data_IF_610480992886
#
_entry.id   IF_610480992886
#
_cell.length_a   1.000
_cell.length_b   1.000
_cell.length_c   1.000
_cell.angle_alpha   90.00
_cell.angle_beta   90.00
_cell.angle_gamma   90.00
#
_symmetry.space_group_name_H-M   'P 1'
#
loop_
_entity.id
_entity.type
_entity.pdbx_description
1 polymer ?
#
# COMPACT_ATOMS: atom_id res chain seq x y z
N UNK A 1 -0.46 11.57 14.43
CA UNK A 1 1.11 10.87 14.62
C UNK A 1 1.13 11.01 13.21
N UNK A 2 2.60 11.90 12.71
CA UNK A 2 3.23 12.17 11.47
C UNK A 2 3.84 10.88 11.22
N UNK A 3 3.07 9.69 10.32
CA UNK A 3 3.80 8.36 10.24
C UNK A 3 4.71 8.98 9.46
N UNK A 4 4.80 9.66 8.50
CA UNK A 4 6.56 9.67 7.66
C UNK A 4 7.28 10.12 8.62
N UNK A 5 7.19 10.74 9.96
CA UNK A 5 8.15 10.94 11.01
C UNK A 5 8.87 9.53 11.29
N UNK A 6 7.66 8.98 11.72
CA UNK A 6 7.53 7.56 12.00
C UNK A 6 8.70 6.67 11.21
N UNK A 7 8.20 6.52 9.97
CA UNK A 7 9.17 5.81 8.98
C UNK A 7 10.60 6.09 9.10
N UNK A 8 11.02 7.84 8.34
CA UNK A 8 11.91 8.12 8.77
C UNK A 8 12.87 7.96 10.27
N UNK A 9 12.03 7.93 11.50
CA UNK A 9 13.12 7.36 12.50
C UNK A 9 13.52 6.18 12.36
N UNK A 10 12.53 5.22 12.15
CA UNK A 10 12.54 4.15 11.76
C UNK A 10 14.07 3.37 11.03
N UNK A 11 13.66 4.46 9.62
CA UNK A 11 15.25 4.22 8.95
C UNK A 11 16.17 4.75 9.42
N UNK A 12 16.28 5.59 10.47
CA UNK A 12 18.08 6.16 10.96
C UNK A 12 18.08 5.40 11.98
N UNK A 13 17.08 4.79 13.03
CA UNK A 13 17.33 4.06 14.18
C UNK A 13 18.16 2.43 13.30
N UNK A 14 17.37 2.08 11.76
CA UNK A 14 18.22 0.92 11.21
C UNK A 14 19.44 1.27 10.98
N UNK A 15 19.73 2.54 10.24
CA UNK A 15 21.02 3.19 9.94
C UNK A 15 21.74 3.03 10.98
N UNK A 16 21.71 3.53 12.21
CA UNK A 16 22.61 3.24 13.50
C UNK A 16 22.64 2.07 13.60
N UNK A 17 21.65 0.62 13.67
CA UNK A 17 21.73 -0.21 13.52
C UNK A 17 22.81 -1.28 12.81
N UNK A 18 22.86 -0.77 12.17
CA UNK A 18 23.86 -1.32 11.07
C UNK A 18 25.19 -0.66 10.92
N UNK A 19 25.56 0.61 11.47
CA UNK A 19 26.71 1.33 11.93
C UNK A 19 27.07 0.42 12.99
N UNK A 20 26.54 0.39 14.24
CA UNK A 20 27.26 -0.65 15.33
C UNK A 20 27.16 -1.78 15.08
N UNK A 21 26.64 -2.41 14.09
CA UNK A 21 26.70 -3.90 13.99
C UNK A 21 28.02 -3.94 13.02
N UNK A 22 28.38 -3.05 12.09
CA UNK A 22 29.61 -2.70 11.49
C UNK A 22 30.79 -2.91 12.38
N UNK A 23 30.24 -1.69 13.51
CA UNK A 23 31.44 -1.71 14.57
C UNK A 23 32.02 -2.65 15.09
N UNK A 24 30.64 -3.44 16.28
CA UNK A 24 30.81 -4.73 16.82
C UNK A 24 31.61 -5.86 15.56
N UNK A 25 31.44 -6.11 14.55
CA UNK A 25 32.14 -6.86 13.15
C UNK A 25 33.59 -6.64 13.73
N UNK A 26 34.33 -5.41 13.58
CA UNK A 26 35.11 -4.97 13.57
C UNK A 26 35.91 -5.46 14.87
N UNK A 27 35.44 -4.71 15.94
CA UNK A 27 36.07 -5.58 17.08
C UNK A 27 36.33 -6.67 17.60
N UNK A 28 35.44 -7.48 17.24
CA UNK A 28 35.22 -8.91 17.00
C UNK A 28 36.58 -9.40 15.65
N UNK A 29 36.77 -9.05 14.59
CA UNK A 29 37.73 -9.23 13.58
C UNK A 29 39.30 -9.13 14.14
N UNK A 30 39.31 -8.20 15.25
CA UNK A 30 40.69 -7.84 15.85
C UNK A 30 41.50 -8.98 16.49
N UNK A 31 40.46 -9.94 17.04
CA UNK A 31 40.42 -11.20 17.81
C UNK A 31 40.75 -12.72 17.18
N UNK A 32 40.13 -12.26 15.52
CA UNK A 32 40.62 -13.39 14.86
C UNK A 32 41.29 -13.44 14.29
N UNK A 33 42.34 -14.84 14.42
CA UNK A 33 43.66 -15.03 14.12
C UNK A 33 43.51 -14.99 12.58
N UNK A 34 44.36 -14.52 11.64
CA UNK A 34 44.13 -14.14 10.27
C UNK A 34 44.63 -15.72 9.60
N UNK A 35 43.77 -16.63 10.19
CA UNK A 35 43.94 -18.08 9.33
C UNK A 35 42.41 -18.70 9.16
N UNK A 36 41.67 -17.62 8.99
CA UNK A 36 40.38 -18.00 8.65
C UNK A 36 40.34 -18.23 6.80
N UNK A 37 40.33 -18.92 6.75
CA UNK A 37 40.71 -19.65 5.20
C UNK A 37 39.53 -19.46 3.89
N UNK A 38 39.59 -20.15 3.09
CA UNK A 38 38.74 -19.92 1.62
C UNK A 38 37.13 -20.49 2.29
N UNK A 39 37.28 -21.59 3.74
CA UNK A 39 35.84 -21.59 3.89
C UNK A 39 34.96 -21.07 4.44
N UNK A 40 35.57 -19.65 5.14
CA UNK A 40 34.90 -19.04 5.63
C UNK A 40 34.07 -17.46 4.36
N UNK A 41 35.48 -17.05 3.59
CA UNK A 41 34.76 -16.61 2.41
C UNK A 41 33.69 -17.09 1.61
N UNK A 42 33.29 -18.48 1.46
CA UNK A 42 32.41 -19.34 0.58
C UNK A 42 30.86 -19.12 1.89
N UNK A 43 31.05 -19.00 2.98
CA UNK A 43 29.64 -18.58 3.53
C UNK A 43 29.13 -17.71 3.84
N UNK A 44 30.25 -16.35 3.62
CA UNK A 44 29.99 -15.00 3.97
C UNK A 44 29.52 -14.43 2.41
N UNK A 45 29.75 -14.98 0.96
CA UNK A 45 29.42 -14.69 0.06
C UNK A 45 28.05 -15.27 -0.46
N UNK A 46 28.09 -16.30 0.60
CA UNK A 46 26.39 -16.93 0.51
C UNK A 46 25.24 -16.47 1.30
N UNK A 47 25.84 -15.66 2.55
CA UNK A 47 24.62 -15.02 3.46
C UNK A 47 24.50 -13.83 2.68
N UNK A 48 25.97 -12.80 2.44
CA UNK A 48 25.18 -12.43 1.07
C UNK A 48 24.40 -11.87 -0.02
N UNK A 49 24.54 -12.97 -0.54
CA UNK A 49 23.79 -13.72 -1.52
C UNK A 49 21.96 -14.05 -1.25
N UNK A 50 21.96 -14.82 -0.26
CA UNK A 50 20.63 -14.79 0.41
C UNK A 50 20.03 -13.37 1.09
N UNK A 51 20.64 -12.26 1.24
CA UNK A 51 20.77 -10.61 1.63
C UNK A 51 19.92 -10.33 0.62
N UNK A 52 20.85 -10.31 -0.44
CA UNK A 52 20.42 -9.48 -1.96
C UNK A 52 19.12 -9.99 -2.52
N UNK A 53 18.98 -11.73 -2.36
CA UNK A 53 18.30 -12.22 -2.85
C UNK A 53 16.56 -12.11 -2.22
N UNK A 54 16.62 -12.20 -1.07
CA UNK A 54 15.84 -11.38 -0.03
C UNK A 54 15.68 -10.14 -0.24
N UNK A 55 16.30 -9.23 -0.37
CA UNK A 55 15.89 -7.57 -0.49
C UNK A 55 15.10 -7.42 -1.57
N UNK A 56 15.94 -7.82 -2.91
CA UNK A 56 15.21 -8.60 -4.13
C UNK A 56 13.42 -9.13 -4.47
N UNK A 57 13.15 -9.96 -3.76
CA UNK A 57 12.21 -10.19 -3.36
C UNK A 57 11.04 -9.83 -2.54
N UNK A 58 11.77 -9.22 -1.59
CA UNK A 58 10.73 -8.44 -0.44
C UNK A 58 10.30 -6.90 -1.34
N UNK A 59 10.95 -6.22 -1.98
CA UNK A 59 11.12 -5.28 -2.79
C UNK A 59 10.07 -5.52 -3.98
N UNK A 60 10.56 -6.54 -4.82
CA UNK A 60 8.99 -6.77 -6.11
C UNK A 60 7.76 -7.12 -5.59
N UNK A 61 8.14 -8.06 -4.04
CA UNK A 61 6.54 -8.11 -3.59
C UNK A 61 5.65 -7.14 -2.84
N UNK A 62 6.49 -5.86 -2.77
CA UNK A 62 6.08 -5.00 -2.31
C UNK A 62 5.40 -3.69 -3.61
N UNK A 63 6.23 -3.93 -4.28
CA UNK A 63 5.91 -3.36 -5.50
C UNK A 63 4.86 -3.87 -6.28
N UNK A 64 4.26 -5.27 -6.40
CA UNK A 64 3.27 -5.64 -6.73
C UNK A 64 1.87 -5.77 -6.06
N UNK A 65 2.17 -5.58 -4.64
CA UNK A 65 0.96 -5.01 -3.96
C UNK A 65 0.40 -3.73 -3.78
N UNK A 66 1.79 -2.97 -4.14
CA UNK A 66 1.73 -1.70 -4.29
C UNK A 66 0.60 -1.21 -5.95
N UNK A 67 0.85 -2.35 -6.55
CA UNK A 67 0.40 -2.20 -8.35
C UNK A 67 -1.33 -2.67 -8.10
N UNK A 68 -0.93 -3.45 -7.60
CA UNK A 68 -2.31 -4.34 -7.55
C UNK A 68 -3.42 -3.02 -6.68
N UNK A 69 -3.06 -2.99 -5.42
CA UNK A 69 -3.82 -1.47 -4.87
C UNK A 69 -4.62 -0.56 -5.70
N UNK A 70 -3.34 -0.25 -6.00
CA UNK A 70 -3.80 0.59 -7.75
C UNK A 70 -5.01 0.21 -8.48
N UNK A 71 -4.45 -1.00 -8.89
CA UNK A 71 -5.89 -1.47 -9.97
C UNK A 71 -7.11 -1.68 -9.81
N UNK A 72 -6.76 -2.00 -7.91
CA UNK A 72 -8.43 -2.12 -7.40
C UNK A 72 -8.93 -0.76 -7.25
N UNK A 73 -8.26 0.13 -6.80
CA UNK A 73 -9.13 1.51 -7.25
C UNK A 73 -9.68 1.98 -8.36
N UNK A 74 -8.64 1.60 -9.38
CA UNK A 74 -9.03 1.99 -10.24
C UNK A 74 -10.09 1.45 -11.05
N UNK A 75 -10.17 -0.06 -10.78
CA UNK A 75 -11.69 -0.97 -11.09
C UNK A 75 -12.58 -0.04 -10.58
N UNK A 76 -12.82 0.43 -8.69
CA UNK A 76 -13.54 1.06 -8.06
C UNK A 76 -14.29 2.11 -8.61
N UNK A 77 -13.26 3.03 -9.18
CA UNK A 77 -13.70 4.13 -9.92
C UNK A 77 -14.38 3.73 -11.20
N UNK A 78 -14.29 2.77 -12.00
CA UNK A 78 -15.09 2.34 -13.13
C UNK A 78 -16.39 2.23 -13.37
N UNK A 79 -16.16 0.77 -11.63
CA UNK A 79 -17.69 0.15 -11.20
C UNK A 79 -18.31 1.19 -11.06
N UNK A 80 -17.96 2.44 -10.42
CA UNK A 80 -18.81 3.43 -9.81
C UNK A 80 -19.33 4.77 -10.95
N UNK A 81 -18.16 4.50 -12.03
CA UNK A 81 -18.47 5.43 -13.16
C UNK A 81 -19.93 4.68 -14.18
N UNK A 82 -19.87 2.98 -14.15
CA UNK A 82 -20.79 2.52 -14.88
C UNK A 82 -21.66 1.97 -14.32
N UNK A 83 -21.99 2.05 -12.64
CA UNK A 83 -23.34 2.50 -11.86
C UNK A 83 -23.79 3.15 -12.18
N UNK A 84 -22.99 4.71 -12.18
CA UNK A 84 -23.94 5.72 -12.01
C UNK A 84 -24.30 6.13 -13.56
N UNK A 85 -24.07 5.42 -14.55
CA UNK A 85 -24.19 6.08 -16.08
C UNK A 85 -25.64 4.77 -16.22
N UNK A 86 -25.37 3.68 -15.20
CA UNK A 86 -26.84 2.96 -15.59
C UNK A 86 -27.66 3.25 -14.82
N UNK A 87 -27.83 4.07 -13.95
CA UNK A 87 -28.83 4.99 -13.29
C UNK A 87 -30.25 5.70 -14.48
N UNK A 88 -29.63 5.72 -15.41
CA UNK A 88 -30.21 6.36 -17.14
C UNK A 88 -30.96 5.14 -17.16
N UNK A 89 -30.74 4.20 -17.07
CA UNK A 89 -31.49 2.89 -17.70
C UNK A 89 -33.09 2.63 -16.55
N UNK A 90 -33.03 3.47 -15.57
CA UNK A 90 -34.00 3.24 -14.29
C UNK A 90 -35.55 4.18 -14.92
N UNK A 91 -36.53 4.18 -14.47
CA UNK A 91 -37.25 4.85 -14.53
C UNK A 91 -37.62 6.06 -13.96
N UNK A 92 -37.73 7.56 -15.01
CA UNK A 92 -36.91 9.08 -14.65
C UNK A 92 -37.32 9.24 -13.06
N UNK A 93 -38.37 8.47 -12.40
CA UNK A 93 -38.49 8.97 -11.08
C UNK A 93 -38.08 8.26 -10.17
N UNK A 94 -37.25 7.47 -9.67
CA UNK A 94 -36.31 6.91 -9.53
C UNK A 94 -35.20 7.39 -9.05
N UNK A 95 -34.66 8.31 -10.03
CA UNK A 95 -33.02 8.19 -10.53
C UNK A 95 -32.54 9.84 -9.59
N UNK A 96 -33.68 10.82 -9.26
CA UNK A 96 -32.64 11.84 -8.71
C UNK A 96 -32.33 11.16 -7.25
N UNK A 97 -33.21 9.97 -6.25
CA UNK A 97 -32.90 10.16 -5.31
C UNK A 97 -31.35 9.14 -5.43
N UNK A 98 -31.30 7.50 -6.46
CA UNK A 98 -30.28 7.24 -6.43
C UNK A 98 -29.09 8.21 -6.71
N UNK A 99 -29.08 9.03 -7.59
CA UNK A 99 -28.22 9.78 -8.27
C UNK A 99 -27.42 10.65 -6.51
N UNK A 100 -28.40 11.07 -6.17
CA UNK A 100 -28.21 11.91 -4.41
C UNK A 100 -27.18 10.60 -3.79
N UNK A 101 -27.99 9.42 -3.79
CA UNK A 101 -27.12 8.21 -2.47
C UNK A 101 -25.82 8.55 -3.34
N UNK A 102 -25.37 7.96 -4.63
CA UNK A 102 -24.34 7.75 -5.12
C UNK A 102 -23.07 8.96 -5.26
N UNK A 103 -24.02 9.80 -4.99
CA UNK A 103 -22.58 11.05 -4.93
C UNK A 103 -22.02 11.16 -3.02
N UNK A 104 -23.30 10.98 -2.55
CA UNK A 104 -22.76 10.81 -0.62
C UNK A 104 -21.86 9.69 -0.84
N UNK A 105 -21.84 8.71 -1.23
CA UNK A 105 -21.28 7.77 -1.24
C UNK A 105 -20.22 7.73 -1.97
N UNK A 106 -19.94 8.09 -3.34
CA UNK A 106 -18.37 8.72 -3.22
C UNK A 106 -17.47 9.55 -2.44
N UNK A 107 -18.15 10.71 -1.93
CA UNK A 107 -18.26 12.02 -0.96
C UNK A 107 -18.09 11.00 0.62
N UNK A 108 -18.34 10.07 0.63
CA UNK A 108 -18.09 8.81 1.82
C UNK A 108 -16.39 8.32 1.56
N UNK A 109 -16.11 7.63 0.50
CA UNK A 109 -15.11 6.87 -0.21
C UNK A 109 -14.37 8.00 -0.03
N UNK A 110 -13.89 9.21 -0.80
CA UNK A 110 -13.17 10.49 -0.68
C UNK A 110 -12.64 10.17 0.89
N UNK A 111 -13.91 10.55 1.57
CA UNK A 111 -13.34 10.96 3.46
C UNK A 111 -12.53 9.46 3.98
N UNK A 112 -12.92 8.94 3.05
CA UNK A 112 -12.19 7.21 4.16
C UNK A 112 -10.93 7.11 3.62
N UNK A 113 -10.52 7.67 2.44
CA UNK A 113 -9.81 7.23 1.24
C UNK A 113 -8.46 9.21 2.14
N UNK A 114 -9.27 9.68 2.46
CA UNK A 114 -8.21 10.84 3.29
C UNK A 114 -7.72 10.49 4.85
N UNK A 115 -8.55 9.90 5.48
CA UNK A 115 -8.34 9.59 6.70
C UNK A 115 -7.56 8.04 6.92
N UNK A 116 -6.66 7.52 5.69
CA UNK A 116 -5.57 6.89 6.25
C UNK A 116 -5.31 6.14 7.41
N UNK A 117 -4.48 7.36 8.52
CA UNK A 117 -4.17 7.28 9.47
C UNK A 117 -4.57 6.88 10.30
N UNK A 118 -6.12 7.50 10.38
CA UNK A 118 -6.25 7.32 11.74
C UNK A 118 -7.32 6.19 11.65
N UNK A 119 -7.53 5.08 12.51
CA UNK A 119 -8.22 3.99 12.08
C UNK A 119 -9.56 3.68 12.68
N UNK A 120 -9.47 4.70 13.68
CA UNK A 120 -10.87 4.15 14.30
C UNK A 120 -12.06 5.52 13.80
N UNK A 121 -11.57 6.80 13.23
CA UNK A 121 -12.19 7.10 12.33
C UNK A 121 -12.47 7.01 11.23
N UNK A 122 -11.16 5.95 10.37
CA UNK A 122 -12.27 5.14 9.31
C UNK A 122 -12.74 4.08 9.59
N UNK A 123 -12.80 3.02 10.36
CA UNK A 123 -14.00 2.41 11.00
C UNK A 123 -15.21 3.35 11.20
N UNK A 124 -15.25 4.47 11.78
CA UNK A 124 -16.14 5.03 11.64
C UNK A 124 -17.14 5.69 10.81
N UNK A 125 -16.14 5.64 9.73
CA UNK A 125 -16.46 6.11 7.71
C UNK A 125 -16.74 5.18 6.97
N UNK A 126 -16.28 4.52 7.53
CA UNK A 126 -16.62 2.68 7.28
C UNK A 126 -18.06 2.74 7.01
N UNK A 127 -18.42 2.43 8.54
CA UNK A 127 -19.42 2.11 9.07
C UNK A 127 -21.10 2.89 8.31
N UNK A 128 -20.29 4.22 8.07
CA UNK A 128 -21.59 5.20 7.64
C UNK A 128 -21.59 5.01 6.15
N UNK A 129 -20.54 4.86 5.56
CA UNK A 129 -20.56 4.11 3.75
C UNK A 129 -21.27 2.86 3.52
N UNK A 130 -21.19 1.87 4.60
CA UNK A 130 -21.83 0.97 4.47
C UNK A 130 -23.28 0.88 5.21
N UNK A 131 -23.75 1.82 5.96
CA UNK A 131 -25.22 1.77 6.11
C UNK A 131 -25.65 2.64 4.91
N UNK A 132 -25.23 3.85 3.94
CA UNK A 132 -25.11 3.80 2.84
C UNK A 132 -25.35 3.10 1.46
N UNK A 133 -24.36 2.17 1.53
CA UNK A 133 -24.29 0.61 0.61
C UNK A 133 -25.99 0.25 0.50
N UNK A 134 -26.15 -0.24 2.10
CA UNK A 134 -27.32 -0.48 2.43
C UNK A 134 -28.84 0.23 1.52
N UNK A 135 -28.50 1.72 1.94
CA UNK A 135 -29.85 2.66 1.43
C UNK A 135 -29.86 2.32 0.12
N UNK A 136 -28.72 2.59 -0.40
CA UNK A 136 -28.68 2.01 -2.47
C UNK A 136 -29.04 1.31 -2.86
N UNK A 137 -28.58 0.15 -2.42
CA UNK A 137 -29.37 -1.22 -2.56
C UNK A 137 -31.18 -1.51 -2.73
N UNK A 138 -31.18 -1.21 -1.30
CA UNK A 138 -32.80 -0.95 -0.86
C UNK A 138 -33.98 -0.39 -2.40
N UNK A 139 -33.08 0.79 -2.34
CA UNK A 139 -33.64 2.35 -3.58
C UNK A 139 -33.80 1.39 -4.69
N UNK A 140 -32.60 0.65 -4.96
CA UNK A 140 -32.31 0.57 -6.30
C UNK A 140 -32.51 -0.94 -6.62
N UNK A 141 -33.14 -1.92 -5.66
CA UNK A 141 -34.05 -3.05 -5.56
C UNK A 141 -35.58 -2.79 -6.16
N UNK A 142 -35.96 -1.36 -5.40
CA UNK A 142 -37.08 -0.97 -6.07
C UNK A 142 -37.42 -0.38 -6.89
N UNK A 143 -35.97 0.61 -7.12
CA UNK A 143 -36.36 0.64 -8.62
C UNK A 143 -36.31 0.14 -9.86
N UNK A 144 -35.96 -1.19 -9.82
CA UNK A 144 -35.21 -2.05 -10.51
C UNK A 144 -36.64 -2.86 -10.72
N UNK A 145 -37.38 -3.02 -9.82
CA UNK A 145 -38.87 -3.92 -9.51
C UNK A 145 -39.46 -2.69 -11.03
N UNK A 146 -39.61 -1.81 -10.22
CA UNK A 146 -40.39 -1.07 -11.44
C UNK A 146 -39.79 -0.69 -12.56
N UNK A 147 -38.51 -1.06 -13.72
CA UNK A 147 -37.97 -0.50 -14.31
C UNK A 147 -38.06 -2.31 -15.60
N UNK A 148 -38.41 -1.34 -17.06
CA UNK A 148 -38.77 -2.29 -18.03
C UNK A 148 -37.56 -3.25 -18.16
N UNK A 149 -37.66 -4.71 -18.16
CA UNK A 149 -36.25 -5.58 -18.60
C UNK A 149 -35.76 -5.07 -20.00
N UNK A 150 -34.16 -5.39 -19.67
CA UNK A 150 -33.76 -5.94 -18.94
C UNK A 150 -32.69 -5.06 -18.47
N UNK A 151 -33.33 -3.79 -18.49
CA UNK A 151 -32.55 -2.57 -17.72
C UNK A 151 -32.04 -2.20 -16.44
N UNK A 152 -33.54 -2.73 -15.34
CA UNK A 152 -33.22 -3.17 -14.02
C UNK A 152 -32.14 -3.84 -13.70
N UNK A 153 -31.98 -5.31 -14.88
CA UNK A 153 -31.29 -6.04 -14.51
C UNK A 153 -29.41 -5.35 -14.32
N UNK A 154 -29.73 -4.93 -15.52
CA UNK A 154 -28.13 -4.54 -15.92
C UNK A 154 -27.36 -3.83 -14.84
N UNK A 155 -28.57 -2.80 -14.22
CA UNK A 155 -28.47 -1.73 -13.23
C UNK A 155 -27.96 -2.12 -12.14
N UNK A 156 -28.82 -3.28 -11.70
CA UNK A 156 -28.52 -4.17 -10.37
C UNK A 156 -27.09 -4.69 -9.98
N UNK A 157 -26.55 -5.21 -11.40
CA UNK A 157 -25.55 -5.88 -11.62
C UNK A 157 -24.41 -5.15 -11.39
N UNK A 158 -24.21 -3.46 -12.10
CA UNK A 158 -23.24 -3.00 -11.93
C UNK A 158 -23.30 -2.22 -10.19
N UNK A 159 -24.45 -1.88 -9.81
CA UNK A 159 -24.24 -1.49 -8.51
C UNK A 159 -23.74 -3.08 -7.53
N UNK A 160 -24.06 -4.44 -7.73
CA UNK A 160 -23.15 -5.14 -6.85
C UNK A 160 -22.06 -4.84 -7.18
N UNK A 161 -21.44 -4.84 -8.39
CA UNK A 161 -19.98 -4.64 -8.72
C UNK A 161 -19.42 -3.74 -8.21
N UNK A 162 -20.04 -2.74 -7.96
CA UNK A 162 -19.08 -1.48 -7.43
C UNK A 162 -19.28 -1.78 -6.12
N UNK A 163 -20.01 -2.69 -5.39
CA UNK A 163 -19.78 -3.01 -3.56
C UNK A 163 -18.61 -4.03 -3.64
N UNK A 164 -18.76 -5.03 -4.41
CA UNK A 164 -17.74 -5.51 -4.07
C UNK A 164 -16.37 -5.32 -4.54
N UNK A 165 -16.13 -4.17 -5.43
CA UNK A 165 -14.70 -3.76 -5.51
C UNK A 165 -14.63 -2.85 -4.22
N UNK A 166 -15.46 -2.29 -3.76
CA UNK A 166 -14.99 -1.81 -2.60
C UNK A 166 -14.95 -2.56 -1.30
N UNK A 167 -15.66 -3.72 -1.30
CA UNK A 167 -15.43 -4.85 -0.19
C UNK A 167 -13.50 -5.55 -0.45
N UNK A 168 -13.19 -5.50 -1.73
CA UNK A 168 -11.83 -6.14 -1.99
C UNK A 168 -10.97 -5.02 -1.76
N UNK A 169 -11.41 -3.76 -1.67
CA UNK A 169 -9.91 -2.75 -1.47
C UNK A 169 -10.00 -2.61 -0.09
N UNK A 170 -11.34 -2.82 1.02
CA UNK A 170 -10.80 -2.75 2.59
C UNK A 170 -10.19 -4.06 2.66
N UNK A 171 -10.57 -5.44 2.02
CA UNK A 171 -9.77 -6.49 2.52
C UNK A 171 -7.93 -6.19 1.80
N UNK A 172 -7.83 -5.53 0.59
CA UNK A 172 -6.59 -5.51 0.35
C UNK A 172 -5.86 -4.35 1.10
N UNK A 173 -6.49 -3.30 1.77
CA UNK A 173 -5.62 -2.98 2.78
C UNK A 173 -4.83 -3.17 4.15
N UNK A 174 -5.88 -4.46 4.66
CA UNK A 174 -5.48 -5.17 5.83
C UNK A 174 -4.96 -5.87 5.83
N UNK A 175 -4.38 -6.47 3.97
CA UNK A 175 -3.54 -8.18 4.29
C UNK A 175 -2.07 -7.15 3.98
N UNK A 176 -0.79 -7.44 5.16
CA UNK A 176 0.43 -7.47 5.15
C UNK A 176 0.90 -8.16 5.12
N UNK A 177 2.74 -8.42 4.85
CA UNK A 177 3.08 -9.61 4.94
C UNK A 177 3.53 -9.82 6.84
N UNK A 178 4.06 -11.18 6.83
CA UNK A 178 4.58 -11.44 9.15
C UNK A 178 5.05 -10.39 8.68
N UNK A 179 5.07 -10.10 9.66
CA UNK A 179 6.08 -9.02 10.31
C UNK A 179 7.77 -9.70 10.54
N UNK A 180 7.44 -11.17 10.82
CA UNK A 180 8.47 -12.25 10.62
C UNK A 180 9.66 -12.10 9.50
N UNK A 181 8.64 -11.55 8.48
CA UNK A 181 9.92 -11.14 7.13
C UNK A 181 10.87 -9.92 7.53
N UNK A 182 9.84 -8.96 8.05
CA UNK A 182 11.11 -8.00 8.17
C UNK A 182 11.84 -7.77 9.16
N UNK A 183 11.17 -8.60 10.39
CA UNK A 183 12.48 -9.55 11.07
C UNK A 183 13.56 -9.90 10.58
N UNK A 184 13.00 -10.64 10.07
CA UNK A 184 14.31 -11.74 9.40
C UNK A 184 15.68 -10.94 8.28
N UNK A 185 14.71 -9.58 7.74
CA UNK A 185 15.51 -9.29 6.71
C UNK A 185 16.15 -8.48 7.62
N UNK A 186 15.81 -7.47 8.36
CA UNK A 186 16.87 -6.97 9.40
C UNK A 186 17.84 -7.47 9.80
N UNK A 187 17.28 -8.63 10.59
CA UNK A 187 18.35 -9.35 11.74
C UNK A 187 19.93 -9.88 9.92
N UNK A 188 19.06 -10.21 9.12
CA UNK A 188 20.17 -10.91 8.06
C UNK A 188 20.70 -10.05 7.38
N UNK A 189 20.14 -8.67 7.06
CA UNK A 189 21.42 -6.88 7.19
C UNK A 189 22.03 -6.69 7.76
N UNK A 190 21.64 -7.28 9.46
CA UNK A 190 23.00 -7.10 10.78
C UNK A 190 23.60 -7.86 10.97
N UNK A 191 23.81 -9.16 10.45
CA UNK A 191 24.59 -10.30 10.66
C UNK A 191 25.76 -9.39 8.80
N UNK A 192 25.16 -9.48 8.14
CA UNK A 192 25.93 -8.86 7.12
C UNK A 192 26.91 -7.72 7.53
N UNK A 193 26.32 -7.02 7.77
CA UNK A 193 26.93 -5.41 8.53
C UNK A 193 28.22 -6.04 9.37
N UNK A 194 27.70 -7.02 10.15
CA UNK A 194 28.93 -7.32 11.12
C UNK A 194 29.74 -8.31 10.93
N UNK A 195 29.70 -9.22 9.13
CA UNK A 195 30.47 -9.49 8.68
C UNK A 195 31.84 -8.58 7.63
N UNK A 196 30.92 -7.36 7.18
CA UNK A 196 31.86 -6.77 6.82
C UNK A 196 32.73 -5.70 7.41
N UNK A 197 32.44 -5.50 8.59
CA UNK A 197 33.14 -4.89 9.98
C UNK A 197 33.79 -5.77 10.29
N UNK A 198 34.32 -7.02 10.00
CA UNK A 198 34.94 -7.88 10.82
C UNK A 198 36.18 -7.71 9.62
N UNK A 199 35.88 -7.58 8.62
CA UNK A 199 37.06 -7.89 7.27
C UNK A 199 38.05 -6.69 7.37
N UNK A 200 37.20 -5.46 7.66
CA UNK A 200 37.09 -4.14 7.80
C UNK A 200 38.87 -3.92 9.09
N UNK A 201 38.41 -4.62 9.66
CA UNK A 201 39.46 -5.11 11.28
C UNK A 201 41.31 -5.05 10.40
N UNK A 202 41.32 -5.46 9.17
CA UNK A 202 42.71 -6.14 8.60
C UNK A 202 42.98 -5.38 7.55
N UNK A 203 42.43 -3.89 7.13
CA UNK A 203 42.55 -3.16 6.39
C UNK A 203 42.79 -2.05 6.64
N UNK A 204 43.88 -1.87 6.02
CA UNK A 204 44.90 -0.01 6.71
C UNK A 204 44.58 0.92 6.08
N UNK A 205 43.40 1.30 5.22
CA UNK A 205 42.75 1.72 4.82
C UNK A 205 41.51 2.72 5.29
N UNK A 206 41.33 3.58 5.26
CA UNK A 206 40.31 4.48 5.90
C UNK A 206 38.93 4.44 5.36
N UNK A 207 38.34 3.45 5.66
CA UNK A 207 36.84 2.34 5.32
C UNK A 207 35.63 3.16 5.72
N UNK A 208 35.44 3.68 5.88
CA UNK A 208 34.24 4.96 6.46
C UNK A 208 33.42 5.14 5.28
N UNK A 209 33.97 5.33 3.87
CA UNK A 209 33.12 5.35 2.63
C UNK A 209 32.31 4.18 2.49
N UNK A 210 32.81 2.90 2.54
CA UNK A 210 32.20 1.86 2.02
C UNK A 210 30.97 1.44 3.07
N UNK A 211 31.59 2.12 4.26
CA UNK A 211 30.40 0.96 5.39
C UNK A 211 29.23 2.47 5.31
N UNK A 212 29.56 3.51 5.39
CA UNK A 212 28.42 5.19 4.95
C UNK A 212 27.80 4.14 3.34
N UNK A 213 28.70 3.82 2.74
CA UNK A 213 27.60 3.44 1.17
C UNK A 213 26.76 2.20 1.85
N UNK A 214 27.47 1.31 2.47
CA UNK A 214 26.46 0.11 2.76
C UNK A 214 25.16 0.51 3.26
N UNK A 215 25.55 1.35 4.78
CA UNK A 215 23.98 1.67 5.68
C UNK A 215 23.59 2.48 4.93
N UNK A 216 23.86 3.51 4.19
CA UNK A 216 22.86 3.88 3.43
C UNK A 216 22.06 3.18 2.06
N UNK A 217 22.73 2.66 1.38
CA UNK A 217 22.00 1.83 0.41
C UNK A 217 21.11 1.08 0.75
N UNK A 218 21.35 0.42 2.10
CA UNK A 218 20.98 -1.09 2.43
C UNK A 218 19.28 0.08 3.60
N UNK A 219 20.02 1.08 4.03
CA UNK A 219 18.69 1.93 4.81
C UNK A 219 17.55 1.93 3.67
N UNK A 220 18.40 2.64 2.45
CA UNK A 220 17.18 2.97 1.63
C UNK A 220 16.42 2.13 1.09
N UNK A 221 16.97 0.56 0.65
CA UNK A 221 16.15 -0.37 0.36
C UNK A 221 14.67 -0.42 1.19
N UNK A 222 15.17 -0.96 2.41
CA UNK A 222 14.35 -1.02 3.70
C UNK A 222 13.58 -0.31 3.33
N UNK A 223 13.53 1.38 3.54
CA UNK A 223 12.53 2.55 3.65
C UNK A 223 12.22 2.20 2.45
N UNK A 224 12.19 1.80 1.03
CA UNK A 224 11.62 1.83 -0.30
C UNK A 224 10.45 0.84 -0.08
N UNK A 225 11.10 -0.45 0.78
CA UNK A 225 10.05 -1.50 0.57
C UNK A 225 9.09 -1.83 1.44
N UNK A 226 9.12 -0.67 2.99
CA UNK A 226 8.38 -0.66 4.04
C UNK A 226 7.32 0.41 3.25
N UNK A 227 8.07 1.58 2.53
CA UNK A 227 7.40 2.88 1.66
C UNK A 227 6.11 1.83 0.64
N UNK A 228 6.44 1.24 -0.38
CA UNK A 228 5.57 0.43 -1.05
C UNK A 228 4.51 -0.48 0.31
N UNK A 229 4.40 -1.18 1.03
CA UNK A 229 4.10 -1.88 1.99
C UNK A 229 2.95 -0.75 2.65
N UNK A 230 3.31 0.26 3.12
CA UNK A 230 2.68 1.17 3.62
C UNK A 230 2.50 2.74 2.89
N UNK A 231 2.00 2.64 1.79
CA UNK A 231 2.42 3.53 0.49
C UNK A 231 1.52 5.31 1.52
N UNK A 232 0.88 5.15 2.60
CA UNK A 232 0.54 6.70 2.74
C UNK A 232 1.39 6.98 4.36
N UNK A 233 2.20 5.85 4.85
CA UNK A 233 3.38 6.44 5.40
C UNK A 233 4.76 6.54 4.76
N UNK A 234 5.09 6.37 4.03
CA UNK A 234 6.34 7.30 3.50
C UNK A 234 6.07 8.05 2.51
N UNK A 235 7.35 8.32 1.49
CA UNK A 235 7.27 9.58 0.52
C UNK A 235 6.76 9.64 -0.69
N UNK A 236 6.55 8.61 -1.01
CA UNK A 236 5.85 7.85 -2.36
C UNK A 236 4.58 8.00 -2.37
N UNK A 237 3.77 8.81 -2.28
CA UNK A 237 2.30 8.97 -2.09
C UNK A 237 1.66 8.83 -2.97
N UNK A 238 0.63 8.07 -2.89
CA UNK A 238 -0.53 7.43 -4.22
C UNK A 238 -1.11 9.06 -4.00
N UNK A 239 -1.00 10.32 -4.27
CA UNK A 239 -2.30 11.54 -4.04
C UNK A 239 -2.88 11.29 -5.44
N UNK A 240 -2.54 10.11 -6.08
CA UNK A 240 -3.41 10.10 -7.20
C UNK A 240 -4.55 9.02 -6.93
N UNK A 241 -4.59 8.37 -6.14
CA UNK A 241 -5.35 7.81 -5.47
C UNK A 241 -7.00 8.49 -5.09
N UNK A 242 -6.55 9.52 -4.42
CA UNK A 242 -7.99 10.70 -4.25
C UNK A 242 -8.01 11.76 -5.33
N UNK A 243 -7.75 11.64 -6.29
CA UNK A 243 -7.79 12.62 -7.62
C UNK A 243 -8.75 11.87 -8.51
N UNK A 244 -8.38 10.35 -8.44
CA UNK A 244 -9.55 9.65 -9.54
C UNK A 244 -10.90 9.76 -8.73
N UNK A 245 -11.04 9.38 -7.74
CA UNK A 245 -12.51 9.16 -7.14
C UNK A 245 -13.05 10.60 -6.86
N UNK A 246 -12.05 12.00 -6.89
CA UNK A 246 -12.35 13.88 -6.90
C UNK A 246 -12.84 13.66 -8.43
N UNK A 247 -12.17 13.47 -9.33
CA UNK A 247 -12.64 13.27 -10.89
C UNK A 247 -13.76 12.56 -10.93
N UNK A 248 -14.17 11.29 -10.53
CA UNK A 248 -15.34 10.79 -10.55
C UNK A 248 -16.47 11.23 -9.98
N UNK A 249 -16.14 12.10 -8.43
CA UNK A 249 -17.17 12.59 -8.20
C UNK A 249 -17.73 14.07 -9.23
N UNK A 250 -16.50 14.98 -9.33
CA UNK A 250 -16.96 15.86 -10.34
C UNK A 250 -18.02 15.67 -11.61
N UNK A 251 -17.37 14.51 -12.27
CA UNK A 251 -18.09 13.84 -13.69
C UNK A 251 -19.79 13.40 -13.06
N UNK A 252 -19.80 13.07 -12.27
CA UNK A 252 -21.69 12.71 -11.74
C UNK A 252 -22.07 13.75 -11.80
N UNK A 253 -21.96 14.94 -12.73
CA UNK A 253 -23.54 15.50 -13.05
C UNK A 253 -24.60 14.72 -13.95
N UNK A 254 -25.86 15.46 -13.40
CA UNK A 254 -27.05 14.76 -14.15
C UNK A 254 -27.29 15.06 -15.31
N UNK A 255 -28.03 14.20 -16.25
CA UNK A 255 -27.71 13.99 -17.95
C UNK A 255 -28.61 15.47 -17.75
N UNK A 256 -28.64 16.17 -19.13
CA UNK A 256 -29.56 17.31 -19.33
C UNK A 256 -30.58 16.64 -19.68
N UNK A 257 -31.83 17.39 -19.22
CA UNK A 257 -33.00 17.29 -18.71
C UNK A 257 -33.76 16.80 -20.18
N UNK A 258 -34.11 15.42 -21.05
CA UNK A 258 -34.40 15.17 -22.01
C UNK A 258 -35.61 16.60 -22.54
N UNK A 259 -35.01 16.68 -23.30
CA UNK A 259 -36.21 18.01 -24.33
C UNK A 259 -37.35 17.27 -24.52
N UNK A 260 -38.50 17.63 -23.94
CA UNK A 260 -39.88 16.86 -24.24
C UNK A 260 -40.32 17.19 -25.81
#
# INVERSE_FOLDING_TARGET
MNYSLLLAGLAVVFFVLLMIAMRIGRRLGHSADDQTGAGAAAIEASVFALLGLLVAFTFSGAAQRMAERRNILVQEVNSIGTAWLRIDMLNPQDQPKLREQFRRYVDGRIEYYSHVADLEQRDAIAARVGALQKEIWTDSMRAARNTVPPFGVSYIGAVNDMFDVSTAQTVAQKVHPPVATYAFLVFLALVCACLIGSKLATSQRDSLLHQLVYAVVMTAAMYIIVDFEFPRIGVIRIDQSDALLASQRQSMVDPPAAAQ
#
